data_IF_808122683417
#
_entry.id   IF_808122683417
#
_cell.length_a   1.000
_cell.length_b   1.000
_cell.length_c   1.000
_cell.angle_alpha   90.00
_cell.angle_beta   90.00
_cell.angle_gamma   90.00
#
_symmetry.space_group_name_H-M   'P 1'
#
loop_
_entity.id
_entity.type
_entity.pdbx_description
1 polymer ?
#
# COMPACT_ATOMS: atom_id res chain seq x y z
N UNK A 1 -1.74 22.20 2.20
CA UNK A 1 -0.94 22.29 3.68
C UNK A 1 -1.30 21.44 4.42
N UNK A 2 -2.91 21.74 4.96
CA UNK A 2 -3.77 20.80 5.88
C UNK A 2 -3.38 19.09 5.73
N UNK A 3 -3.87 18.88 4.76
CA UNK A 3 -4.00 17.65 4.52
C UNK A 3 -2.26 16.87 4.66
N UNK A 4 -1.28 17.12 4.30
CA UNK A 4 0.05 16.87 4.46
C UNK A 4 0.47 16.55 5.83
N UNK A 5 -0.07 17.83 6.70
CA UNK A 5 -0.21 17.63 8.16
C UNK A 5 -0.95 16.51 8.94
N UNK A 6 -1.94 16.04 7.97
CA UNK A 6 -2.67 14.67 8.54
C UNK A 6 -2.44 13.19 8.59
N UNK A 7 -0.87 13.28 7.25
CA UNK A 7 -0.23 11.83 7.21
C UNK A 7 1.00 11.65 8.24
N UNK A 8 0.96 11.18 8.60
CA UNK A 8 2.25 10.30 9.87
C UNK A 8 3.21 11.13 9.13
N UNK A 9 4.84 11.40 9.53
CA UNK A 9 6.01 11.41 9.73
C UNK A 9 6.34 10.29 8.79
N UNK A 10 7.20 10.79 7.94
CA UNK A 10 8.07 9.56 7.12
C UNK A 10 8.90 9.10 8.41
N UNK A 11 8.71 8.39 9.24
CA UNK A 11 9.65 7.38 9.67
C UNK A 11 10.71 6.47 9.24
N UNK A 12 12.08 6.64 9.79
CA UNK A 12 12.56 5.78 8.89
C UNK A 12 13.22 4.80 9.65
N UNK A 13 12.89 4.20 10.37
CA UNK A 13 13.54 3.26 11.31
C UNK A 13 12.36 2.84 12.33
N UNK A 14 11.97 1.16 11.72
CA UNK A 14 11.32 0.12 12.32
C UNK A 14 12.19 -0.56 13.33
N UNK A 15 11.85 -1.43 14.06
CA UNK A 15 12.65 -2.55 14.73
C UNK A 15 13.26 -3.50 13.54
N UNK A 16 14.19 -3.85 13.15
CA UNK A 16 14.21 -4.89 11.81
C UNK A 16 13.40 -4.27 10.67
N UNK A 17 13.50 -2.92 10.22
CA UNK A 17 13.02 -2.39 8.98
C UNK A 17 13.96 -1.58 8.69
N UNK A 18 14.44 -1.50 7.51
CA UNK A 18 14.77 -0.12 7.09
C UNK A 18 13.55 0.43 6.46
N UNK A 19 12.95 1.42 6.21
CA UNK A 19 11.85 2.22 5.86
C UNK A 19 11.73 3.68 5.28
N UNK A 20 11.39 3.50 3.77
CA UNK A 20 11.42 5.43 3.48
C UNK A 20 10.12 5.29 2.63
N UNK A 21 8.87 6.59 3.04
CA UNK A 21 8.24 6.85 1.84
C UNK A 21 8.50 8.01 1.80
N UNK A 22 8.25 7.79 0.32
CA UNK A 22 8.10 9.72 -0.89
C UNK A 22 6.40 9.69 -0.99
N UNK A 23 6.06 11.10 -0.43
CA UNK A 23 4.79 11.43 -1.37
C UNK A 23 4.86 13.06 -1.85
N UNK A 24 4.62 13.12 -2.80
CA UNK A 24 4.33 14.18 -3.95
C UNK A 24 2.90 14.14 -4.25
N UNK A 25 2.05 15.13 -3.74
CA UNK A 25 1.47 15.35 -4.24
C UNK A 25 1.07 16.16 -5.45
N UNK A 26 0.40 15.79 -6.42
CA UNK A 26 0.29 16.59 -7.86
C UNK A 26 -0.09 18.23 -7.61
N UNK A 27 -0.88 18.55 -6.53
CA UNK A 27 -1.55 19.85 -6.21
C UNK A 27 -1.40 19.90 -4.91
N UNK A 28 -2.16 21.03 -4.59
CA UNK A 28 -2.16 21.17 -2.72
C UNK A 28 -2.62 20.18 -2.10
N UNK A 29 -3.74 19.22 -2.93
CA UNK A 29 -4.16 18.35 -2.32
C UNK A 29 -4.52 17.13 -3.19
N UNK A 30 -4.15 15.65 -2.41
CA UNK A 30 -4.29 14.29 -3.30
C UNK A 30 -5.07 13.98 -3.02
N UNK A 31 -5.39 12.74 -3.84
CA UNK A 31 -6.27 11.34 -3.88
C UNK A 31 -5.22 10.00 -2.91
N UNK A 32 -4.48 10.54 -3.01
CA UNK A 32 -3.24 9.16 -2.71
C UNK A 32 -3.48 9.26 -0.97
N UNK A 33 -3.04 8.36 -0.68
CA UNK A 33 -2.67 8.25 0.89
C UNK A 33 -2.05 7.27 1.50
N UNK A 34 -1.29 7.34 2.60
CA UNK A 34 -0.49 6.14 2.98
C UNK A 34 -0.92 6.25 4.95
N UNK A 35 -0.47 5.06 5.71
CA UNK A 35 -0.50 5.40 6.49
C UNK A 35 0.32 4.07 6.80
N UNK A 36 1.13 3.95 8.34
CA UNK A 36 1.42 2.93 9.01
C UNK A 36 1.13 2.92 10.23
N UNK A 37 0.95 1.34 10.64
CA UNK A 37 0.86 1.30 12.14
C UNK A 37 1.63 0.30 12.84
N UNK A 38 2.12 0.97 14.00
CA UNK A 38 3.32 0.43 14.99
C UNK A 38 3.03 0.48 16.33
N UNK A 39 3.76 -0.46 17.39
CA UNK A 39 3.65 -0.70 18.67
C UNK A 39 4.79 -0.67 19.27
N UNK A 40 5.25 -0.05 19.98
CA UNK A 40 6.48 -0.17 20.98
C UNK A 40 7.80 -0.26 19.71
N UNK A 41 7.98 0.19 18.74
CA UNK A 41 8.86 0.78 17.49
C UNK A 41 8.99 -0.50 16.96
N UNK A 42 7.43 -1.81 17.02
CA UNK A 42 7.58 -2.52 15.69
C UNK A 42 6.36 -2.36 15.04
N UNK A 43 6.32 -2.47 13.42
CA UNK A 43 5.57 -2.14 12.55
C UNK A 43 4.81 -3.29 12.39
N UNK A 44 3.66 -3.09 12.21
CA UNK A 44 3.46 -4.02 12.18
C UNK A 44 1.74 -3.88 11.29
N UNK A 45 1.65 -2.87 10.66
CA UNK A 45 0.81 -2.36 9.35
C UNK A 45 1.20 -1.36 8.36
N UNK A 46 0.70 -1.50 7.26
CA UNK A 46 0.93 -0.24 6.29
C UNK A 46 -0.23 -0.58 5.21
N UNK A 47 -0.59 0.61 5.06
CA UNK A 47 -1.55 0.97 4.01
C UNK A 47 -1.01 2.20 3.24
N UNK A 48 -1.92 1.55 1.81
CA UNK A 48 -1.55 2.94 0.65
C UNK A 48 -2.87 2.81 -0.35
N UNK A 49 -3.29 3.98 -0.42
CA UNK A 49 -4.53 4.03 -0.98
C UNK A 49 -4.64 4.88 -1.97
N UNK A 50 -5.36 5.03 -3.13
CA UNK A 50 -5.54 5.78 -4.20
C UNK A 50 -7.03 6.28 -4.24
N UNK A 51 -7.40 7.08 -4.15
CA UNK A 51 -8.61 7.94 -4.38
C UNK A 51 -9.18 8.44 -5.67
N UNK A 52 -10.29 7.65 -6.48
CA UNK A 52 -10.35 7.98 -7.94
C UNK A 52 -10.60 9.65 -7.96
N UNK A 53 -10.22 9.79 -8.76
CA UNK A 53 -10.32 11.54 -9.33
C UNK A 53 -9.46 12.74 -8.64
N UNK A 54 -9.19 13.83 -8.84
CA UNK A 54 -8.57 14.82 -8.40
C UNK A 54 -9.23 15.77 -7.87
N UNK A 55 -7.83 16.55 -6.83
CA UNK A 55 -8.96 18.51 -6.34
C UNK A 55 -9.64 17.77 -5.33
N UNK A 56 -10.32 18.97 -4.95
CA UNK A 56 -10.89 19.14 -3.39
C UNK A 56 -11.92 18.04 -3.20
N UNK A 57 -12.77 17.33 -4.04
CA UNK A 57 -13.71 16.11 -3.69
C UNK A 57 -12.91 14.83 -3.40
N UNK A 58 -12.31 14.56 -4.08
CA UNK A 58 -10.97 13.62 -4.00
C UNK A 58 -10.33 13.92 -2.87
N UNK A 59 -9.79 14.55 -2.29
CA UNK A 59 -8.90 14.79 -0.98
C UNK A 59 -10.07 14.74 -0.09
N UNK A 60 -11.30 15.18 0.30
CA UNK A 60 -11.95 15.17 1.32
C UNK A 60 -12.72 13.61 1.55
N UNK A 61 -12.87 13.03 0.54
CA UNK A 61 -13.10 11.19 0.29
C UNK A 61 -11.15 10.85 1.01
N UNK A 62 -10.34 11.08 0.47
CA UNK A 62 -9.03 10.61 1.54
C UNK A 62 -9.17 10.97 2.55
N UNK A 63 -9.30 11.76 3.34
CA UNK A 63 -9.61 12.14 4.69
C UNK A 63 -10.27 11.64 5.52
N UNK A 64 -12.02 10.98 4.52
CA UNK A 64 -12.61 10.23 5.35
C UNK A 64 -11.86 8.62 5.26
N UNK A 65 -11.56 8.17 4.16
CA UNK A 65 -10.78 6.93 4.30
C UNK A 65 -9.88 6.89 5.17
N UNK A 66 -8.78 7.79 5.37
CA UNK A 66 -7.76 7.37 6.06
C UNK A 66 -8.36 7.22 7.30
N UNK A 67 -9.47 7.99 7.72
CA UNK A 67 -9.83 7.54 9.51
C UNK A 67 -10.29 6.31 9.37
N UNK A 68 -11.25 5.65 8.49
CA UNK A 68 -12.21 4.29 7.88
C UNK A 68 -11.11 3.40 8.39
N UNK A 69 -9.97 3.19 7.54
CA UNK A 69 -8.77 2.85 7.38
C UNK A 69 -8.02 2.02 8.41
N UNK A 70 -7.57 3.54 9.44
CA UNK A 70 -7.16 3.51 10.53
C UNK A 70 -7.51 2.69 11.70
N UNK A 71 -8.67 3.19 11.83
CA UNK A 71 -10.16 2.42 12.62
C UNK A 71 -10.33 1.46 12.53
N UNK A 72 -10.35 0.75 11.29
CA UNK A 72 -10.65 -0.82 10.87
C UNK A 72 -9.58 -1.64 11.13
N UNK A 73 -8.38 -0.92 10.47
CA UNK A 73 -7.27 -1.93 10.79
C UNK A 73 -6.71 -1.96 12.79
N UNK A 74 -6.77 -1.12 13.35
CA UNK A 74 -6.91 -1.06 14.62
C UNK A 74 -8.03 -1.96 15.46
N UNK A 75 -9.52 -1.95 15.19
CA UNK A 75 -9.98 -3.06 15.60
C UNK A 75 -10.03 -4.40 14.99
N UNK A 76 -9.59 -4.78 14.14
CA UNK A 76 -9.02 -5.98 12.88
C UNK A 76 -7.87 -6.84 13.80
N UNK A 77 -7.54 -5.79 13.83
CA UNK A 77 -5.98 -6.19 15.09
C UNK A 77 -6.11 -6.79 16.70
N UNK A 78 -7.05 -6.42 17.31
CA UNK A 78 -7.98 -6.36 18.29
C UNK A 78 -8.41 -7.66 18.42
N UNK A 79 -9.58 -7.96 17.26
CA UNK A 79 -10.54 -9.40 17.27
C UNK A 79 -9.68 -10.24 16.27
N UNK A 80 -8.56 -10.00 15.80
CA UNK A 80 -7.78 -11.14 14.79
C UNK A 80 -8.16 -11.47 14.13
N UNK A 81 -8.86 -10.50 13.44
CA UNK A 81 -9.46 -10.81 11.78
C UNK A 81 -8.81 -10.52 10.67
N UNK A 82 -8.86 -11.37 9.93
CA UNK A 82 -8.06 -11.56 8.45
C UNK A 82 -7.98 -10.36 7.80
N UNK A 83 -7.03 -9.92 7.50
CA UNK A 83 -6.50 -8.74 6.56
C UNK A 83 -7.56 -8.48 5.24
N UNK A 84 -8.19 -9.58 3.98
CA UNK A 84 -9.33 -9.65 3.90
C UNK A 84 -10.36 -8.90 4.18
N UNK A 85 -11.14 -9.50 5.55
CA UNK A 85 -12.20 -9.43 6.40
C UNK A 85 -11.72 -7.88 6.84
N UNK A 86 -11.01 -7.41 7.06
CA UNK A 86 -10.80 -5.83 7.20
C UNK A 86 -10.66 -5.14 6.18
N UNK A 87 -10.53 -5.84 5.00
CA UNK A 87 -10.20 -4.46 4.15
C UNK A 87 -12.09 -4.47 3.31
N UNK A 88 -12.43 -5.76 3.35
CA UNK A 88 -14.41 -5.89 3.29
C UNK A 88 -15.08 -4.97 4.36
N UNK A 89 -14.61 -4.89 5.48
CA UNK A 89 -15.15 -3.78 6.40
C UNK A 89 -15.03 -2.06 6.25
N UNK A 90 -13.53 -2.39 5.71
CA UNK A 90 -12.73 -1.07 4.85
C UNK A 90 -13.95 -0.51 3.41
N UNK A 91 -14.14 -1.28 2.86
CA UNK A 91 -15.39 -1.30 2.15
C UNK A 91 -16.37 -0.83 2.68
N UNK A 92 -16.80 -1.36 3.00
CA UNK A 92 -18.59 -1.84 3.78
C UNK A 92 -18.82 -0.11 4.27
N UNK A 93 -17.66 0.18 5.13
CA UNK A 93 -17.70 1.14 6.14
C UNK A 93 -17.90 2.94 4.98
N UNK A 94 -17.11 2.81 4.00
CA UNK A 94 -16.24 3.89 3.08
C UNK A 94 -17.93 3.70 2.28
N UNK A 95 -18.50 2.95 1.60
CA UNK A 95 -19.94 2.92 0.71
C UNK A 95 -21.21 3.69 1.93
N UNK A 96 -20.82 3.10 3.45
CA UNK A 96 -21.86 3.77 4.20
C UNK A 96 -21.30 5.19 4.08
N UNK A 97 -20.23 5.85 4.37
CA UNK A 97 -20.56 6.94 5.13
C UNK A 97 -19.78 7.55 3.85
N UNK A 98 -19.53 7.66 2.84
CA UNK A 98 -19.21 8.16 1.48
C UNK A 98 -20.88 8.82 1.03
N UNK A 99 -21.84 8.07 1.15
CA UNK A 99 -22.86 7.87 0.06
C UNK A 99 -22.93 8.08 -1.34
N UNK A 100 -24.17 8.58 -1.69
CA UNK A 100 -23.69 8.92 -3.34
C UNK A 100 -22.84 9.48 -4.15
N UNK A 101 -21.19 9.39 -3.22
CA UNK A 101 -20.67 10.38 -3.51
C UNK A 101 -19.61 9.02 -4.76
N UNK A 102 -19.31 9.32 -5.98
CA UNK A 102 -19.53 8.62 -7.13
C UNK A 102 -17.91 8.38 -6.95
N UNK A 103 -17.37 8.94 -6.20
CA UNK A 103 -15.45 8.26 -5.70
C UNK A 103 -15.60 7.28 -5.06
N UNK A 104 -14.38 6.45 -5.77
CA UNK A 104 -13.85 4.78 -5.24
C UNK A 104 -12.40 4.89 -4.98
N UNK A 105 -12.07 3.92 -4.65
CA UNK A 105 -10.60 3.48 -3.94
C UNK A 105 -9.92 2.76 -4.81
N UNK A 106 -8.63 3.02 -4.62
CA UNK A 106 -7.86 1.24 -4.95
C UNK A 106 -6.61 1.97 -3.72
N UNK A 107 -6.50 0.20 -3.63
CA UNK A 107 -5.55 0.04 -2.42
C UNK A 107 -5.00 -1.08 -1.83
N UNK A 108 -3.84 -0.95 -0.90
CA UNK A 108 -3.35 -2.15 -0.62
C UNK A 108 -3.22 -1.74 1.23
N UNK A 109 -3.35 -3.01 1.79
CA UNK A 109 -3.54 -3.22 2.97
C UNK A 109 -2.22 -4.35 3.56
N UNK A 110 -1.60 -3.95 4.08
CA UNK A 110 -0.36 -4.93 4.70
C UNK A 110 -0.49 -5.28 6.14
N UNK A 111 -0.28 -6.39 6.75
CA UNK A 111 -0.30 -6.70 7.72
C UNK A 111 1.33 -7.94 8.02
N UNK A 112 2.29 -7.44 9.02
CA UNK A 112 3.38 -7.76 9.39
C UNK A 112 3.37 -8.90 10.66
N UNK A 113 3.96 -9.98 10.44
CA UNK A 113 4.10 -10.42 12.06
C UNK A 113 5.32 -10.05 12.68
N UNK A 114 5.61 -10.33 14.06
CA UNK A 114 6.93 -10.04 14.25
C UNK A 114 7.87 -10.65 13.73
N UNK A 115 9.21 -10.31 13.48
CA UNK A 115 10.16 -11.25 13.02
C UNK A 115 10.45 -12.69 14.29
N UNK A 116 10.92 -13.77 13.78
CA UNK A 116 11.33 -14.85 14.17
C UNK A 116 12.12 -15.32 14.49
N UNK A 117 12.63 -15.98 15.20
CA UNK A 117 14.25 -16.36 15.41
C UNK A 117 15.28 -16.49 13.95
N UNK A 118 14.80 -16.66 13.07
CA UNK A 118 15.90 -16.79 12.14
C UNK A 118 15.69 -15.39 11.45
N UNK A 119 15.09 -14.10 11.89
CA UNK A 119 15.11 -12.92 11.24
C UNK A 119 14.15 -13.00 10.08
N UNK A 120 12.90 -13.58 9.85
CA UNK A 120 11.59 -13.82 8.81
C UNK A 120 10.64 -13.40 9.74
N UNK A 121 9.99 -12.26 8.91
CA UNK A 121 8.59 -11.94 9.01
C UNK A 121 7.43 -12.23 7.83
N UNK A 122 6.46 -12.65 8.38
CA UNK A 122 5.14 -13.31 7.53
C UNK A 122 4.43 -11.86 7.53
N UNK A 123 4.39 -11.32 5.94
CA UNK A 123 3.58 -10.71 5.34
C UNK A 123 2.24 -11.36 4.99
N UNK A 124 0.81 -10.33 5.60
CA UNK A 124 -0.22 -10.98 4.79
C UNK A 124 -1.12 -9.22 4.06
N UNK A 125 -1.03 -9.97 3.23
CA UNK A 125 -1.48 -8.42 2.01
C UNK A 125 -2.85 -8.83 1.37
N UNK A 126 -3.75 -7.82 1.54
CA UNK A 126 -4.87 -7.90 0.81
C UNK A 126 -4.93 -6.99 -0.21
N UNK A 127 -5.38 -6.66 -1.74
CA UNK A 127 -5.34 -5.67 -2.88
C UNK A 127 -6.65 -5.55 -3.29
N UNK A 128 -6.79 -4.56 -3.25
CA UNK A 128 -8.06 -3.24 -3.97
C UNK A 128 -7.74 -2.95 -4.79
N UNK A 129 -7.34 -3.49 -6.54
CA UNK A 129 -7.32 -3.07 -7.48
C UNK A 129 -6.29 -1.99 -7.53
N UNK A 130 -5.44 -2.25 -7.05
CA UNK A 130 -4.17 -1.26 -6.96
C UNK A 130 -2.90 -1.98 -7.49
N UNK A 131 -2.13 -0.86 -7.60
CA UNK A 131 -0.68 -1.58 -8.63
C UNK A 131 -0.03 -2.76 -7.96
N UNK A 132 0.66 -3.57 -8.29
CA UNK A 132 1.09 -4.85 -7.46
C UNK A 132 2.40 -4.10 -7.02
N UNK A 133 2.46 -4.72 -5.69
CA UNK A 133 4.06 -4.34 -5.19
C UNK A 133 5.08 -5.20 -5.38
N UNK A 134 6.01 -4.90 -5.59
CA UNK A 134 7.28 -5.00 -6.19
C UNK A 134 8.11 -6.40 -4.80
N UNK A 135 8.66 -7.17 -5.10
CA UNK A 135 9.12 -7.86 -4.12
C UNK A 135 10.79 -8.49 -4.86
N UNK A 136 11.48 -7.92 -3.64
CA UNK A 136 12.81 -8.52 -4.44
C UNK A 136 13.26 -9.82 -4.06
N UNK A 137 13.67 -10.75 -3.51
CA UNK A 137 14.49 -11.29 -3.02
C UNK A 137 15.93 -11.48 -2.71
N UNK A 138 16.79 -11.33 -1.67
CA UNK A 138 18.09 -11.63 -1.60
C UNK A 138 18.26 -12.77 -1.74
N UNK A 139 17.80 -14.05 -1.83
CA UNK A 139 18.37 -15.16 -1.54
C UNK A 139 18.64 -15.29 -2.66
N UNK A 140 17.84 -15.31 -3.83
CA UNK A 140 18.25 -15.54 -5.26
C UNK A 140 17.96 -14.61 -6.89
N UNK A 141 17.97 -13.22 -6.19
CA UNK A 141 17.78 -11.94 -6.23
C UNK A 141 17.09 -11.49 -7.47
N UNK A 142 15.97 -12.24 -7.18
CA UNK A 142 14.47 -12.28 -8.04
C UNK A 142 13.69 -11.08 -8.42
N UNK A 143 12.90 -10.88 -8.57
CA UNK A 143 11.74 -9.32 -8.69
C UNK A 143 11.00 -10.28 -9.17
N UNK A 144 9.89 -9.90 -8.30
CA UNK A 144 8.39 -10.31 -8.44
C UNK A 144 7.30 -9.24 -8.50
N UNK A 145 6.37 -9.24 -9.41
CA UNK A 145 5.04 -8.63 -8.57
C UNK A 145 4.35 -9.22 -7.89
N UNK A 146 3.94 -8.82 -6.73
CA UNK A 146 2.84 -9.67 -5.81
C UNK A 146 1.70 -10.04 -6.60
N UNK A 147 1.30 -10.36 -7.43
CA UNK A 147 0.22 -10.95 -8.04
C UNK A 147 -0.93 -11.94 -7.20
N UNK A 148 -2.20 -11.90 -7.06
CA UNK A 148 -3.07 -12.86 -6.98
C UNK A 148 -3.25 -14.05 -8.26
N UNK A 149 -3.05 -14.92 -7.83
CA UNK A 149 -3.45 -16.15 -8.57
C UNK A 149 -4.73 -15.93 -9.33
N UNK A 150 -4.26 -15.79 -11.16
CA UNK A 150 -5.55 -15.90 -11.57
C UNK A 150 -6.81 -16.44 -11.69
N UNK A 151 -6.66 -17.81 -10.66
CA UNK A 151 -7.70 -18.48 -10.49
C UNK A 151 -8.72 -18.04 -9.04
N UNK A 152 -8.35 -16.78 -9.06
CA UNK A 152 -8.92 -16.12 -7.75
C UNK A 152 -9.57 -15.02 -8.12
N UNK A 153 -11.00 -14.64 -8.74
CA UNK A 153 -11.40 -13.72 -8.49
C UNK A 153 -10.86 -12.37 -7.86
N UNK A 154 -10.14 -11.23 -8.20
CA UNK A 154 -10.02 -10.04 -7.57
C UNK A 154 -10.77 -9.22 -8.21
N UNK A 155 -11.51 -8.78 -7.23
CA UNK A 155 -12.82 -7.28 -7.94
C UNK A 155 -12.31 -6.38 -6.71
N UNK A 156 -11.97 -5.60 -8.09
CA UNK A 156 -12.78 -4.03 -8.23
C UNK A 156 -12.01 -3.20 -6.79
N UNK A 157 -11.84 -2.09 -7.12
CA UNK A 157 -12.00 -0.90 -6.59
C UNK A 157 -13.16 -0.91 -4.77
N UNK A 158 -12.50 0.03 -3.76
CA UNK A 158 -13.32 0.28 -2.72
C UNK A 158 -14.48 1.26 -2.86
N UNK A 159 -15.48 1.15 -2.31
CA UNK A 159 -16.78 1.90 -2.38
C UNK A 159 -17.40 1.84 -3.47
N UNK A 160 -17.43 1.12 -3.97
CA UNK A 160 -18.45 0.99 -5.45
C UNK A 160 -19.75 -0.09 -4.94
N UNK A 161 -21.07 0.89 -4.73
CA UNK A 161 -22.22 0.37 -4.12
C UNK A 161 -22.77 -0.92 -5.55
N UNK A 162 -23.38 -1.98 -4.67
CA UNK A 162 -24.20 -2.33 -5.73
C UNK A 162 -23.42 -3.63 -6.46
N UNK A 163 -21.92 -3.99 -6.25
CA UNK A 163 -21.31 -4.58 -6.66
C UNK A 163 -20.54 -5.65 -5.37
N UNK A 164 -20.56 -6.92 -5.97
CA UNK A 164 -19.97 -8.04 -4.58
C UNK A 164 -18.43 -8.25 -5.27
N UNK A 165 -17.61 -7.88 -3.86
CA UNK A 165 -16.66 -7.74 -3.78
C UNK A 165 -15.35 -8.83 -2.80
N UNK A 166 -14.50 -9.11 -3.30
CA UNK A 166 -13.74 -9.71 -2.43
C UNK A 166 -12.55 -9.17 -2.88
N UNK A 167 -11.59 -9.76 -1.44
CA UNK A 167 -10.19 -9.01 -0.91
C UNK A 167 -9.38 -10.07 -1.16
N UNK A 168 -8.92 -11.22 -1.57
CA UNK A 168 -8.20 -12.61 -1.11
C UNK A 168 -6.70 -12.31 -0.53
N UNK A 169 -6.78 -12.55 0.10
CA UNK A 169 -4.85 -12.58 1.14
C UNK A 169 -3.98 -13.40 0.17
N UNK A 170 -2.45 -12.51 0.03
CA UNK A 170 -1.56 -13.19 -0.53
C UNK A 170 -0.88 -13.33 1.41
N UNK A 171 -0.31 -14.33 1.42
CA UNK A 171 0.73 -14.48 2.19
C UNK A 171 2.38 -14.79 1.91
N UNK A 172 3.53 -14.16 2.24
CA UNK A 172 4.59 -14.79 2.17
C UNK A 172 5.32 -14.13 3.38
N UNK A 173 6.80 -14.63 3.08
CA UNK A 173 7.71 -14.64 4.31
C UNK A 173 8.59 -13.40 3.46
N UNK A 174 9.14 -12.42 4.53
CA UNK A 174 10.25 -11.50 4.27
C UNK A 174 11.01 -11.78 5.18
N UNK A 175 12.40 -12.63 4.34
CA UNK A 175 13.71 -12.87 5.17
C UNK A 175 14.70 -11.31 5.23
N UNK A 176 15.49 -11.47 5.99
CA UNK A 176 16.80 -9.86 5.92
C UNK A 176 16.97 -9.99 4.63
N UNK A 177 16.86 -9.04 4.51
CA UNK A 177 17.78 -7.95 2.82
C UNK A 177 16.61 -8.20 1.73
N UNK A 178 15.49 -8.85 1.83
CA UNK A 178 14.49 -8.72 1.38
C UNK A 178 13.97 -7.27 0.89
N UNK A 179 13.01 -6.74 -0.36
CA UNK A 179 12.89 -5.26 -0.45
C UNK A 179 11.71 -5.64 -0.91
N UNK A 180 10.50 -5.26 -0.44
CA UNK A 180 9.28 -4.61 -0.69
C UNK A 180 8.97 -3.08 -1.33
N UNK A 181 8.36 -3.03 -2.44
CA UNK A 181 7.87 -1.68 -2.64
C UNK A 181 6.72 -1.96 -2.95
N UNK A 182 5.71 -0.43 -2.43
CA UNK A 182 4.48 -0.31 -2.61
C UNK A 182 4.13 1.18 -3.16
N UNK A 183 3.76 1.27 -4.26
CA UNK A 183 3.30 2.65 -5.20
C UNK A 183 2.79 2.63 -5.86
N UNK A 184 1.90 3.99 -5.94
CA UNK A 184 0.59 4.19 -6.92
C UNK A 184 0.80 4.47 -8.01
N UNK A 185 -0.02 4.29 -9.06
CA UNK A 185 -0.13 4.55 -10.49
C UNK A 185 1.13 5.57 -11.12
N UNK A 186 0.68 6.28 -10.56
CA UNK A 186 1.96 7.82 -10.60
C UNK A 186 3.35 7.63 -10.51
N UNK A 187 3.59 6.78 -10.47
CA UNK A 187 5.18 6.14 -9.88
C UNK A 187 4.93 5.58 -11.69
N UNK A 188 4.44 4.21 -12.01
CA UNK A 188 3.98 3.38 -13.38
C UNK A 188 4.01 4.30 -14.27
N UNK A 189 2.88 4.90 -14.37
CA UNK A 189 2.56 6.20 -15.45
C UNK A 189 3.34 7.06 -15.69
N UNK A 190 4.51 7.05 -15.16
CA UNK A 190 4.86 8.66 -15.19
C UNK A 190 5.65 8.05 -16.74
N UNK A 191 5.64 9.31 -17.38
CA UNK A 191 6.16 9.01 -19.18
C UNK A 191 6.74 10.08 -19.45
N UNK A 192 7.72 9.72 -19.96
CA UNK A 192 9.17 10.65 -20.44
C UNK A 192 8.53 12.04 -21.75
N UNK A 193 9.16 12.83 -22.29
CA UNK A 193 8.87 13.32 -23.62
C UNK A 193 8.53 12.55 -24.99
N UNK A 194 8.66 11.53 -24.70
CA UNK A 194 8.10 10.63 -25.99
C UNK A 194 7.12 9.59 -25.90
N UNK A 195 6.09 9.80 -24.44
CA UNK A 195 4.94 9.43 -23.75
C UNK A 195 5.30 8.02 -23.14
N UNK A 196 6.73 7.14 -23.53
CA UNK A 196 6.57 6.32 -22.54
C UNK A 196 7.01 6.43 -21.46
N UNK A 197 5.81 5.17 -20.57
CA UNK A 197 5.70 5.01 -19.10
C UNK A 197 6.80 4.70 -18.65
N UNK A 198 6.79 4.84 -17.86
CA UNK A 198 8.09 4.58 -16.63
C UNK A 198 8.33 2.50 -16.25
N UNK A 199 6.79 2.24 -16.45
CA UNK A 199 6.18 1.09 -16.17
C UNK A 199 6.87 -0.29 -15.33
N UNK A 200 6.35 -1.38 -14.65
CA UNK A 200 6.67 -2.01 -13.98
C UNK A 200 7.89 -2.75 -13.97
N UNK A 201 8.40 -2.98 -15.46
CA UNK A 201 9.80 -3.25 -15.76
C UNK A 201 11.17 -2.73 -15.71
N UNK A 202 10.81 -1.57 -15.21
CA UNK A 202 12.18 -0.46 -15.10
C UNK A 202 11.97 -0.35 -13.34
N UNK A 203 10.62 -0.47 -12.91
CA UNK A 203 10.65 -0.22 -11.64
C UNK A 203 11.51 -1.40 -10.76
N UNK A 204 11.14 -2.75 -11.26
CA UNK A 204 11.94 -4.07 -11.29
C UNK A 204 13.18 -3.80 -11.27
N UNK A 205 13.96 -3.10 -12.18
CA UNK A 205 15.95 -3.46 -12.14
C UNK A 205 16.03 -2.25 -11.98
N UNK A 206 15.71 -1.25 -11.35
CA UNK A 206 16.31 0.16 -10.64
C UNK A 206 15.98 -0.63 -9.52
N UNK A 207 15.22 -1.13 -8.43
CA UNK A 207 15.15 -2.03 -7.24
C UNK A 207 16.16 -3.21 -6.96
N UNK A 208 16.23 -4.14 -8.26
CA UNK A 208 17.92 -5.02 -8.33
C UNK A 208 19.02 -4.21 -8.47
N UNK A 209 19.13 -3.50 -8.80
CA UNK A 209 20.16 -2.52 -9.14
C UNK A 209 20.93 -1.91 -7.93
N UNK A 210 19.99 -1.88 -6.86
CA UNK A 210 19.82 -0.73 -5.99
C UNK A 210 19.99 -1.76 -4.87
N UNK A 211 19.76 -3.13 -4.92
CA UNK A 211 19.23 -3.42 -3.57
C UNK A 211 20.15 -3.52 -2.77
N UNK A 212 21.50 -3.27 -2.83
CA UNK A 212 22.51 -3.49 -1.82
C UNK A 212 22.19 -1.82 -0.81
N UNK A 213 21.60 -1.17 -0.83
CA UNK A 213 21.41 0.14 -0.55
C UNK A 213 20.33 0.57 0.41
N UNK A 214 20.45 1.47 1.13
CA UNK A 214 19.84 1.76 2.27
C UNK A 214 17.99 1.96 1.21
N UNK A 215 16.58 2.02 1.97
CA UNK A 215 15.76 1.97 1.58
C UNK A 215 15.23 3.42 0.94
N UNK A 216 15.77 4.59 1.31
CA UNK A 216 15.96 5.67 1.17
C UNK A 216 16.64 6.57 0.06
N UNK A 217 17.82 5.77 0.02
CA UNK A 217 18.65 5.26 -1.63
C UNK A 217 18.20 4.64 -2.47
N UNK A 218 16.98 3.78 -2.50
CA UNK A 218 16.47 3.11 -3.24
C UNK A 218 15.28 3.81 -3.85
N UNK A 219 14.49 4.67 -2.92
CA UNK A 219 13.37 5.39 -3.41
C UNK A 219 14.26 6.60 -3.97
N UNK A 220 15.45 7.05 -4.11
CA UNK A 220 15.89 8.09 -4.38
C UNK A 220 15.97 7.84 -6.10
N UNK A 221 16.29 6.57 -6.19
CA UNK A 221 16.95 5.65 -7.39
C UNK A 221 15.49 5.80 -8.67
N UNK A 222 14.33 5.22 -8.18
CA UNK A 222 12.99 4.69 -8.09
C UNK A 222 12.26 6.57 -8.84
#
# INVERSE_FOLDING_TARGET
IVQKKYFPEPKMMFRGWDFAIDYEPLASVSGDLYDYYYNEGNLHGFALFDVSGHGLSASLITMLAKNIIGSSFERGEKIQETISDTLLSINDKIINEKGDIDNYLTGILLKFSRFDENDCCNVAMANAGHPYPILFRKEDESVTALKHDSSQKQYGAIGIQGIDVSFPAINFPMAQGDILVCYTDGLCEAADAAKEQFGYERIGKVIQENSHKSATEILRAL
#
